data_IF_402964253278
#
_entry.id   IF_402964253278
#
_cell.length_a   1.000
_cell.length_b   1.000
_cell.length_c   1.000
_cell.angle_alpha   90.00
_cell.angle_beta   90.00
_cell.angle_gamma   90.00
#
_symmetry.space_group_name_H-M   'P 1'
#
loop_
_entity.id
_entity.type
_entity.pdbx_description
1 polymer ?
#
# COMPACT_ATOMS: atom_id res chain seq x y z
N UNK A 1 -49.56 48.31 71.98
CA UNK A 1 -48.27 48.16 70.98
C UNK A 1 -48.50 46.53 70.08
N UNK A 2 -48.11 46.27 68.90
CA UNK A 2 -48.28 45.09 68.19
C UNK A 2 -49.85 44.79 67.87
N UNK A 3 -49.62 45.46 66.30
CA UNK A 3 -50.83 44.81 65.69
C UNK A 3 -51.13 43.08 65.47
N UNK A 4 -52.33 42.84 65.57
CA UNK A 4 -52.82 41.44 64.66
C UNK A 4 -52.58 41.09 63.56
N UNK A 5 -52.30 40.49 62.44
CA UNK A 5 -52.85 39.92 61.28
C UNK A 5 -52.16 38.39 61.20
N UNK A 6 -53.35 37.63 61.16
CA UNK A 6 -53.06 36.11 60.79
C UNK A 6 -52.84 35.87 59.32
N UNK A 7 -51.52 35.22 58.95
CA UNK A 7 -51.57 34.75 57.33
C UNK A 7 -52.59 33.83 56.89
N UNK A 8 -53.52 34.88 55.93
CA UNK A 8 -54.31 34.03 55.25
C UNK A 8 -53.60 33.40 53.85
N UNK A 9 -53.64 31.70 53.90
CA UNK A 9 -53.51 31.26 52.62
C UNK A 9 -53.87 31.28 51.69
N UNK A 10 -53.32 31.72 50.78
CA UNK A 10 -53.79 31.50 48.85
C UNK A 10 -53.07 31.03 48.25
N UNK A 11 -53.75 29.98 47.44
CA UNK A 11 -53.30 29.37 46.11
C UNK A 11 -52.14 29.73 45.54
N UNK A 12 -51.20 29.43 44.96
CA UNK A 12 -50.97 30.19 43.59
C UNK A 12 -50.76 29.14 42.66
N UNK A 13 -51.46 28.61 41.88
CA UNK A 13 -51.10 27.87 40.54
C UNK A 13 -50.59 28.78 39.56
N UNK A 14 -49.91 27.94 38.75
CA UNK A 14 -49.68 28.36 37.32
C UNK A 14 -49.66 29.99 36.83
N UNK A 15 -48.41 30.61 36.29
CA UNK A 15 -48.29 31.08 35.25
C UNK A 15 -46.73 30.83 34.82
N UNK A 16 -46.48 29.52 34.52
CA UNK A 16 -45.23 29.80 33.44
C UNK A 16 -45.03 30.01 32.16
N UNK A 17 -44.52 31.23 31.83
CA UNK A 17 -44.72 31.32 30.28
C UNK A 17 -43.23 32.20 29.97
N UNK A 18 -42.82 31.42 29.24
CA UNK A 18 -41.90 31.75 27.97
C UNK A 18 -40.35 32.44 28.79
N UNK A 19 -40.00 31.47 29.37
CA UNK A 19 -37.85 31.13 28.76
C UNK A 19 -37.91 29.82 28.31
N UNK A 20 -38.64 29.21 27.79
CA UNK A 20 -37.81 27.71 27.47
C UNK A 20 -37.78 27.45 25.93
N UNK A 21 -38.84 28.41 24.83
CA UNK A 21 -38.80 28.27 23.56
C UNK A 21 -37.03 28.41 22.57
N UNK A 22 -36.70 29.53 23.64
CA UNK A 22 -35.26 30.05 22.96
C UNK A 22 -33.90 28.91 22.89
N UNK A 23 -33.91 28.51 24.81
CA UNK A 23 -32.91 27.71 25.24
C UNK A 23 -33.04 26.36 24.24
N UNK A 24 -33.93 25.97 23.85
CA UNK A 24 -34.15 24.79 24.00
C UNK A 24 -33.84 24.66 22.17
N UNK A 25 -34.12 25.93 21.26
CA UNK A 25 -33.48 25.87 19.66
C UNK A 25 -32.46 26.05 19.90
N UNK A 26 -31.57 26.80 20.52
CA UNK A 26 -30.31 26.63 20.45
C UNK A 26 -29.53 25.87 21.14
N UNK A 27 -29.98 24.93 22.39
CA UNK A 27 -29.69 23.29 22.44
C UNK A 27 -29.48 22.73 21.36
N UNK A 28 -30.93 22.51 20.36
CA UNK A 28 -30.92 21.53 19.01
C UNK A 28 -30.24 22.16 18.25
N UNK A 29 -30.00 23.18 17.91
CA UNK A 29 -28.82 23.73 16.84
C UNK A 29 -27.45 23.34 16.84
N UNK A 30 -26.84 23.51 18.45
CA UNK A 30 -25.83 23.31 18.69
C UNK A 30 -25.51 21.79 18.82
N UNK A 31 -26.52 21.00 19.76
CA UNK A 31 -26.35 19.48 19.17
C UNK A 31 -26.35 18.68 17.90
N UNK A 32 -27.07 19.25 16.75
CA UNK A 32 -27.47 18.89 15.48
C UNK A 32 -25.57 19.13 14.78
N UNK A 33 -24.89 20.60 15.09
CA UNK A 33 -24.03 21.08 14.73
C UNK A 33 -22.63 20.40 15.48
N UNK A 34 -22.56 19.55 16.72
CA UNK A 34 -21.97 18.75 17.22
C UNK A 34 -22.11 17.54 16.43
N UNK A 35 -23.38 16.68 16.81
CA UNK A 35 -23.44 15.44 16.19
C UNK A 35 -22.96 15.77 14.63
N UNK A 36 -23.05 16.71 13.97
CA UNK A 36 -22.20 17.09 12.46
C UNK A 36 -20.83 17.30 12.29
N UNK A 37 -20.29 17.63 13.51
CA UNK A 37 -19.04 17.72 13.29
C UNK A 37 -18.71 16.62 14.14
N UNK A 38 -18.93 15.57 15.05
CA UNK A 38 -18.71 14.23 15.33
C UNK A 38 -18.64 13.45 14.00
N UNK A 39 -19.63 13.53 13.76
CA UNK A 39 -19.83 12.55 12.32
C UNK A 39 -18.70 12.91 11.21
N UNK A 40 -18.97 14.12 10.55
CA UNK A 40 -17.77 14.72 9.97
C UNK A 40 -16.27 14.22 10.27
N UNK A 41 -15.56 14.06 11.64
CA UNK A 41 -14.81 13.95 12.50
C UNK A 41 -14.45 12.14 11.52
N UNK A 42 -15.20 11.15 12.13
CA UNK A 42 -15.49 10.18 12.48
C UNK A 42 -15.49 9.58 10.70
N UNK A 43 -16.06 10.20 9.95
CA UNK A 43 -15.77 10.06 8.38
C UNK A 43 -14.45 10.14 8.16
N UNK A 44 -13.99 11.44 8.08
CA UNK A 44 -12.58 11.74 7.49
C UNK A 44 -11.51 10.59 8.20
N UNK A 45 -11.69 10.29 9.83
CA UNK A 45 -11.07 9.23 9.93
C UNK A 45 -11.04 7.85 9.38
N UNK A 46 -12.56 7.48 9.17
CA UNK A 46 -12.84 5.55 9.30
C UNK A 46 -12.16 6.38 7.48
N UNK A 47 -12.94 6.97 6.54
CA UNK A 47 -12.36 6.83 4.76
C UNK A 47 -11.40 7.60 4.64
N UNK A 48 -10.61 7.91 5.34
CA UNK A 48 -9.17 8.83 4.73
C UNK A 48 -7.96 8.59 5.92
N UNK A 49 -7.82 8.96 6.87
CA UNK A 49 -6.48 8.64 7.89
C UNK A 49 -6.97 6.71 8.26
N UNK A 50 -7.57 6.10 8.47
CA UNK A 50 -7.35 5.01 9.10
C UNK A 50 -6.86 3.98 7.40
N UNK A 51 -7.47 4.33 6.43
CA UNK A 51 -7.02 3.58 4.89
C UNK A 51 -5.56 3.82 4.85
N UNK A 52 -5.11 5.29 5.00
CA UNK A 52 -3.75 5.37 4.73
C UNK A 52 -3.30 4.70 6.01
N UNK A 53 -3.09 4.72 6.99
CA UNK A 53 -2.76 4.45 8.52
C UNK A 53 -2.83 2.71 7.90
N UNK A 54 -3.62 1.97 7.67
CA UNK A 54 -3.78 0.67 7.37
C UNK A 54 -2.21 0.11 6.11
N UNK A 55 -2.25 1.11 5.09
CA UNK A 55 -1.50 0.49 4.20
C UNK A 55 0.03 0.98 4.69
N UNK A 56 0.28 2.19 5.30
CA UNK A 56 1.84 2.36 5.65
C UNK A 56 1.67 1.75 6.98
N UNK A 57 1.22 1.16 7.86
CA UNK A 57 1.31 0.56 9.35
C UNK A 57 2.00 -0.80 8.72
N UNK A 58 0.87 -1.74 7.23
CA UNK A 58 1.38 -2.82 6.71
C UNK A 58 2.89 -2.77 5.96
N UNK A 59 3.13 -1.95 5.60
CA UNK A 59 4.85 -1.46 4.73
C UNK A 59 5.37 -1.68 6.26
N UNK A 60 5.58 -0.67 7.06
CA UNK A 60 6.27 -0.54 8.38
C UNK A 60 6.36 -1.85 9.35
N UNK A 61 5.58 -2.69 9.40
CA UNK A 61 5.47 -3.87 10.35
C UNK A 61 6.19 -5.24 9.72
N UNK A 62 5.62 -5.32 8.73
CA UNK A 62 5.62 -6.56 7.58
C UNK A 62 6.45 -5.99 6.29
N UNK A 63 7.11 -5.15 5.97
CA UNK A 63 7.46 -4.77 4.73
C UNK A 63 6.85 -5.06 3.81
N UNK A 64 5.39 -5.21 3.70
CA UNK A 64 4.89 -5.18 2.39
C UNK A 64 4.24 -3.84 1.63
N UNK A 65 5.36 -3.69 0.25
CA UNK A 65 4.56 -2.80 -0.78
C UNK A 65 3.60 -3.49 -0.87
N UNK A 66 3.16 -2.15 -1.51
CA UNK A 66 1.54 -1.54 -1.04
C UNK A 66 1.46 -2.39 -3.15
N UNK A 67 1.74 -3.78 -3.42
CA UNK A 67 1.51 -3.87 -4.63
C UNK A 67 0.19 -4.81 -4.83
N UNK A 68 -0.35 -4.43 -6.26
CA UNK A 68 -1.33 -5.06 -6.81
C UNK A 68 -1.33 -5.95 -7.87
N UNK A 69 -1.54 -7.16 -7.48
CA UNK A 69 -0.93 -8.40 -8.29
C UNK A 69 -1.68 -8.74 -9.53
N UNK A 70 -3.29 -7.53 -9.61
CA UNK A 70 -3.63 -7.62 -10.54
C UNK A 70 -3.68 -6.66 -11.49
N UNK A 71 -3.00 -5.73 -11.69
CA UNK A 71 -2.68 -4.80 -12.36
C UNK A 71 -1.01 -4.73 -12.63
N UNK A 72 -0.54 -5.42 -11.44
CA UNK A 72 1.26 -5.63 -11.67
C UNK A 72 1.65 -4.49 -11.25
N UNK A 73 1.37 -3.87 -10.78
CA UNK A 73 2.09 -2.34 -10.44
C UNK A 73 2.10 -2.06 -8.66
N UNK A 74 3.13 -1.36 -8.47
CA UNK A 74 2.92 -0.99 -7.05
C UNK A 74 2.36 0.77 -7.31
N UNK A 75 1.18 0.51 -5.87
CA UNK A 75 0.18 1.15 -5.86
C UNK A 75 -0.28 1.61 -4.79
N UNK A 76 -0.26 2.83 -4.14
CA UNK A 76 -0.61 3.33 -3.11
C UNK A 76 -1.99 3.95 -3.05
N UNK A 77 -2.79 3.48 -2.16
CA UNK A 77 -4.40 4.52 -1.74
C UNK A 77 -4.33 5.60 -2.04
N UNK A 78 -3.58 6.44 -1.72
CA UNK A 78 -3.23 8.36 -2.33
C UNK A 78 -3.47 7.81 -3.67
N UNK A 79 -3.31 7.18 -4.20
CA UNK A 79 -3.44 7.31 -5.89
C UNK A 79 -5.20 7.35 -5.82
N UNK A 80 -6.23 6.34 -4.99
CA UNK A 80 -7.23 6.20 -5.36
C UNK A 80 -8.32 6.98 -4.45
N UNK A 81 -7.53 8.57 -3.90
CA UNK A 81 -8.27 9.25 -3.47
C UNK A 81 -8.98 10.20 -4.02
N UNK A 82 -10.35 10.70 -4.24
CA UNK A 82 -10.42 11.81 -5.15
C UNK A 82 -10.26 13.08 -4.32
N UNK A 83 -10.15 14.39 -5.06
CA UNK A 83 -9.62 15.48 -5.55
C UNK A 83 -10.24 16.05 -3.98
N UNK A 84 -11.48 15.48 -3.44
CA UNK A 84 -11.67 15.87 -2.23
C UNK A 84 -11.03 15.28 -0.72
N UNK A 85 -10.90 14.11 -0.76
CA UNK A 85 -10.12 13.38 0.18
C UNK A 85 -8.49 13.98 0.21
N UNK A 86 -8.15 14.27 -1.23
CA UNK A 86 -6.79 14.83 -0.76
C UNK A 86 -7.03 16.16 0.13
N UNK A 87 -7.76 17.37 -0.29
CA UNK A 87 -7.86 18.29 0.18
C UNK A 87 -8.41 18.69 1.83
N UNK A 88 -8.88 16.96 2.48
CA UNK A 88 -9.08 16.50 3.68
C UNK A 88 -7.78 15.89 4.34
N UNK A 89 -7.14 15.34 3.59
CA UNK A 89 -5.16 15.28 4.42
C UNK A 89 -4.47 16.48 4.57
N UNK A 90 -3.98 16.37 5.46
CA UNK A 90 -3.03 17.73 6.39
C UNK A 90 -1.75 17.80 5.39
N UNK A 91 -1.55 18.73 4.53
CA UNK A 91 -0.62 19.36 4.02
C UNK A 91 1.07 18.79 4.00
N UNK A 92 1.34 18.67 5.09
CA UNK A 92 2.55 17.13 5.41
C UNK A 92 2.62 16.19 5.50
N UNK A 93 1.29 15.58 5.79
CA UNK A 93 0.84 14.32 5.42
C UNK A 93 0.77 13.78 4.09
N UNK A 94 0.02 14.77 3.26
CA UNK A 94 -0.82 14.79 2.02
C UNK A 94 0.79 14.94 0.99
N UNK A 95 2.01 15.51 1.26
CA UNK A 95 3.09 15.91 0.83
C UNK A 95 4.13 14.72 1.05
N UNK A 96 4.22 13.96 2.02
CA UNK A 96 4.77 12.49 2.14
C UNK A 96 4.21 11.41 1.50
N UNK A 97 2.58 11.38 1.42
CA UNK A 97 1.72 10.77 1.06
C UNK A 97 2.99 10.74 -0.92
N UNK A 98 2.53 11.56 -1.10
CA UNK A 98 3.30 12.29 -2.70
C UNK A 98 4.45 11.30 -3.20
N UNK A 99 5.06 11.55 -2.09
CA UNK A 99 6.83 11.04 -1.90
C UNK A 99 6.55 10.09 -2.08
N UNK A 100 5.69 8.91 -1.15
CA UNK A 100 5.72 7.54 -1.38
C UNK A 100 5.04 6.95 -2.72
N UNK A 101 3.87 7.67 -3.39
CA UNK A 101 3.32 7.32 -4.49
C UNK A 101 4.46 8.00 -5.79
N UNK A 102 5.32 8.67 -5.90
CA UNK A 102 6.13 8.45 -6.13
C UNK A 102 7.30 7.72 -6.71
N UNK A 103 7.68 7.14 -5.41
CA UNK A 103 8.66 6.30 -5.26
C UNK A 103 7.80 4.83 -5.85
N UNK A 104 6.42 4.57 -5.44
CA UNK A 104 6.07 3.12 -6.08
C UNK A 104 6.49 3.57 -7.51
N UNK A 105 5.92 4.69 -8.49
CA UNK A 105 6.21 4.57 -9.39
C UNK A 105 7.33 4.71 -9.74
N UNK A 106 8.61 4.93 -9.45
CA UNK A 106 9.80 4.56 -9.88
C UNK A 106 10.14 3.15 -9.91
N UNK A 107 9.60 2.29 -8.55
CA UNK A 107 9.73 0.91 -8.75
C UNK A 107 8.76 0.28 -10.10
N UNK A 108 7.70 1.09 -10.34
CA UNK A 108 7.09 0.72 -11.67
C UNK A 108 7.93 0.77 -12.58
N UNK A 109 8.73 1.57 -12.95
CA UNK A 109 9.50 1.72 -13.90
C UNK A 109 11.15 0.89 -13.79
N UNK A 110 11.25 0.67 -13.09
CA UNK A 110 12.20 -0.39 -12.69
C UNK A 110 12.17 -1.83 -13.31
N UNK A 111 10.54 -2.28 -12.75
CA UNK A 111 10.19 -3.36 -13.06
C UNK A 111 9.41 -3.75 -14.81
N UNK A 112 9.23 -2.59 -15.16
CA UNK A 112 8.93 -2.32 -16.64
C UNK A 112 10.61 -2.70 -17.13
N UNK A 113 11.37 -1.69 -17.02
CA UNK A 113 12.83 -2.34 -17.49
C UNK A 113 13.39 -3.62 -17.14
N UNK A 114 13.09 -4.00 -16.12
CA UNK A 114 13.44 -5.56 -15.92
C UNK A 114 12.72 -6.79 -16.92
N UNK A 115 11.14 -6.26 -17.11
CA UNK A 115 10.42 -6.80 -18.32
C UNK A 115 11.00 -6.96 -19.77
N UNK A 116 11.26 -5.67 -19.96
CA UNK A 116 12.27 -4.95 -21.34
C UNK A 116 13.54 -6.22 -21.07
N UNK A 117 13.90 -6.41 -20.27
CA UNK A 117 15.18 -7.19 -20.09
C UNK A 117 15.06 -8.60 -20.12
N UNK A 118 14.14 -9.01 -19.65
CA UNK A 118 13.47 -10.87 -19.56
C UNK A 118 13.05 -10.66 -21.32
N UNK A 119 12.51 -9.78 -21.62
CA UNK A 119 12.12 -9.92 -23.24
C UNK A 119 13.61 -10.01 -24.26
N UNK A 120 14.47 -9.24 -24.31
CA UNK A 120 15.69 -9.08 -24.49
C UNK A 120 16.76 -10.77 -24.86
N UNK A 121 16.21 -11.46 -24.64
CA UNK A 121 17.21 -12.69 -24.11
C UNK A 121 16.92 -13.62 -25.21
N UNK A 122 17.79 -14.07 -25.87
CA UNK A 122 17.64 -14.63 -26.82
C UNK A 122 17.99 -16.53 -26.40
N UNK A 123 17.28 -17.16 -27.46
CA UNK A 123 17.18 -18.86 -26.65
C UNK A 123 18.16 -19.00 -25.81
N UNK A 124 18.60 -19.46 -25.29
CA UNK A 124 19.28 -20.38 -24.35
C UNK A 124 19.26 -20.11 -23.07
N UNK A 125 19.14 -20.60 -21.86
CA UNK A 125 19.41 -20.95 -20.24
C UNK A 125 18.27 -20.28 -19.27
N UNK A 126 17.65 -19.33 -20.05
CA UNK A 126 16.18 -18.75 -19.37
C UNK A 126 15.00 -18.84 -20.55
N UNK A 127 15.43 -18.69 -21.79
CA UNK A 127 13.83 -18.04 -22.69
C UNK A 127 13.79 -18.98 -23.72
N UNK A 128 12.80 -19.29 -24.43
CA UNK A 128 12.32 -20.21 -25.69
C UNK A 128 11.62 -18.88 -26.97
N UNK A 129 11.70 -18.98 -27.90
CA UNK A 129 10.83 -18.62 -29.08
C UNK A 129 10.34 -19.03 -30.70
N UNK A 130 8.93 -19.13 -30.62
CA UNK A 130 8.35 -19.07 -31.88
C UNK A 130 7.50 -18.15 -32.01
N UNK A 131 7.35 -17.66 -33.16
CA UNK A 131 6.20 -16.30 -33.96
C UNK A 131 5.97 -15.30 -32.73
N UNK A 132 6.92 -14.80 -32.05
CA UNK A 132 6.99 -12.97 -31.56
C UNK A 132 6.12 -12.81 -30.14
N UNK A 133 5.44 -13.60 -29.54
CA UNK A 133 4.94 -13.76 -28.17
C UNK A 133 5.51 -15.08 -27.59
N UNK A 134 6.46 -14.70 -26.60
CA UNK A 134 6.61 -16.34 -25.78
C UNK A 134 7.75 -15.42 -24.76
N UNK A 135 7.38 -15.91 -23.69
CA UNK A 135 8.90 -15.68 -22.37
C UNK A 135 8.85 -17.14 -21.97
N UNK A 136 9.47 -17.23 -21.25
CA UNK A 136 9.57 -18.61 -20.51
C UNK A 136 10.82 -18.01 -19.26
N UNK A 137 11.01 -19.00 -18.00
CA UNK A 137 12.01 -19.38 -17.23
C UNK A 137 12.57 -20.76 -17.52
N UNK A 138 12.99 -21.35 -18.44
CA UNK A 138 13.78 -22.78 -18.69
C UNK A 138 15.13 -23.35 -18.42
N UNK A 139 16.25 -24.19 -18.57
CA UNK A 139 14.82 -25.82 -18.74
C UNK A 139 15.78 -27.15 -18.35
N UNK A 140 15.02 -27.87 -18.85
CA UNK A 140 15.56 -29.59 -18.49
C UNK A 140 15.38 -30.15 -17.69
N UNK A 141 14.29 -30.95 -17.71
CA UNK A 141 13.91 -32.76 -17.38
C UNK A 141 15.21 -33.55 -18.05
N UNK A 142 16.45 -34.09 -17.87
CA UNK A 142 16.58 -35.28 -18.57
C UNK A 142 16.04 -36.32 -18.66
N UNK A 143 14.61 -36.61 -17.78
CA UNK A 143 13.77 -37.57 -17.76
C UNK A 143 12.28 -37.72 -18.37
N UNK A 144 12.18 -38.17 -19.29
CA UNK A 144 11.05 -38.84 -19.76
C UNK A 144 9.32 -37.97 -19.54
N UNK A 145 9.44 -37.14 -18.93
CA UNK A 145 7.94 -36.47 -18.64
C UNK A 145 7.84 -34.95 -18.80
N UNK A 146 8.36 -34.09 -20.47
CA UNK A 146 7.79 -32.83 -20.59
C UNK A 146 6.10 -32.87 -20.69
N UNK A 147 6.27 -32.04 -19.21
CA UNK A 147 5.01 -30.78 -19.33
C UNK A 147 5.69 -29.40 -18.79
N UNK A 148 6.21 -28.67 -19.93
CA UNK A 148 6.80 -27.51 -20.30
C UNK A 148 5.68 -26.39 -19.80
N UNK A 149 6.24 -26.11 -18.22
CA UNK A 149 5.31 -24.86 -17.69
C UNK A 149 6.21 -23.54 -18.74
N UNK A 150 5.22 -23.20 -18.87
CA UNK A 150 5.04 -21.57 -20.22
C UNK A 150 4.62 -20.48 -19.14
N UNK A 151 5.41 -19.31 -18.78
CA UNK A 151 4.99 -18.00 -18.01
C UNK A 151 5.19 -17.03 -18.81
N UNK A 152 4.17 -15.96 -18.84
CA UNK A 152 4.68 -14.78 -19.90
C UNK A 152 5.33 -13.95 -18.86
N UNK A 153 6.01 -13.11 -19.18
CA UNK A 153 6.98 -12.04 -18.61
C UNK A 153 6.46 -11.09 -18.26
N UNK A 154 5.48 -10.80 -18.44
CA UNK A 154 4.19 -9.80 -18.10
C UNK A 154 3.52 -10.35 -16.96
N UNK A 155 3.15 -11.66 -16.88
CA UNK A 155 2.80 -12.45 -15.87
C UNK A 155 3.48 -13.18 -14.57
N UNK A 156 4.93 -12.99 -14.76
CA UNK A 156 6.07 -13.91 -14.02
C UNK A 156 6.29 -12.13 -13.71
N UNK A 157 6.22 -10.74 -13.93
CA UNK A 157 6.31 -10.01 -13.04
C UNK A 157 4.97 -9.29 -12.05
N UNK A 158 3.97 -9.79 -12.78
CA UNK A 158 2.95 -9.36 -12.40
C UNK A 158 2.91 -10.08 -10.78
N UNK A 159 3.84 -11.27 -10.56
CA UNK A 159 3.51 -11.94 -9.30
C UNK A 159 4.60 -11.66 -8.64
N UNK A 160 5.98 -11.42 -9.35
CA UNK A 160 7.38 -11.74 -8.42
C UNK A 160 8.29 -10.26 -8.56
N UNK A 161 7.53 -9.28 -9.03
CA UNK A 161 8.03 -8.14 -8.76
C UNK A 161 8.54 -7.31 -7.16
N UNK A 162 7.46 -8.02 -5.94
CA UNK A 162 7.92 -7.73 -5.00
C UNK A 162 9.26 -8.52 -4.58
N UNK A 163 9.89 -9.68 -4.98
CA UNK A 163 11.11 -10.26 -4.85
C UNK A 163 12.23 -9.71 -5.02
N UNK A 164 11.59 -8.98 -6.84
CA UNK A 164 12.64 -8.15 -7.52
C UNK A 164 13.34 -7.11 -6.19
N UNK A 165 12.26 -6.59 -5.37
CA UNK A 165 12.52 -5.54 -4.61
C UNK A 165 13.13 -5.68 -3.29
N UNK A 166 12.94 -6.50 -3.03
CA UNK A 166 13.09 -6.95 -1.48
C UNK A 166 14.76 -7.28 -1.28
N UNK A 167 15.25 -8.29 -2.18
CA UNK A 167 16.24 -9.08 -2.55
C UNK A 167 17.56 -8.20 -2.52
N UNK A 168 18.46 -8.27 -1.62
CA UNK A 168 19.44 -7.58 -1.68
C UNK A 168 21.34 -8.69 -2.37
N UNK A 169 20.83 -10.06 -2.44
CA UNK A 169 21.10 -11.35 -2.77
C UNK A 169 20.93 -12.05 -3.75
N UNK A 170 21.97 -13.02 -4.38
CA UNK A 170 21.07 -13.89 -5.08
C UNK A 170 20.43 -15.02 -4.60
N UNK A 171 20.72 -15.57 -3.30
CA UNK A 171 20.09 -16.41 -2.71
C UNK A 171 18.70 -16.01 -1.97
N UNK A 172 19.07 -14.51 -1.65
CA UNK A 172 17.44 -14.09 -0.82
C UNK A 172 16.27 -13.97 -2.16
N UNK A 173 16.85 -13.38 -3.23
CA UNK A 173 16.05 -13.67 -4.49
C UNK A 173 15.61 -14.70 -4.74
N UNK A 174 16.26 -16.04 -4.25
CA UNK A 174 15.79 -17.25 -4.61
C UNK A 174 14.60 -17.88 -3.57
N UNK A 175 15.18 -17.37 -2.38
CA UNK A 175 13.78 -17.32 -1.11
C UNK A 175 13.06 -16.67 -1.27
N UNK A 176 12.91 -15.24 -1.64
CA UNK A 176 11.66 -14.74 -1.94
C UNK A 176 11.13 -15.55 -2.88
N UNK A 177 11.46 -15.77 -4.25
CA UNK A 177 10.46 -16.29 -5.01
C UNK A 177 9.80 -17.38 -4.92
N UNK A 178 10.38 -18.34 -3.56
CA UNK A 178 9.90 -19.56 -3.30
C UNK A 178 8.82 -18.99 -2.31
N UNK A 179 9.00 -18.18 -1.54
CA UNK A 179 7.75 -17.65 -0.48
C UNK A 179 6.60 -17.31 -1.14
N UNK A 180 6.95 -16.38 -1.78
CA UNK A 180 5.83 -15.88 -2.71
C UNK A 180 4.87 -16.91 -3.51
N UNK A 181 5.63 -18.03 -3.99
CA UNK A 181 5.17 -18.80 -5.03
C UNK A 181 4.38 -19.73 -4.04
N UNK A 182 4.90 -20.40 -2.56
CA UNK A 182 3.57 -20.72 -1.80
C UNK A 182 2.75 -20.21 -1.40
N UNK A 183 2.61 -18.33 -1.16
CA UNK A 183 2.08 -17.87 -0.92
C UNK A 183 0.46 -17.39 -1.65
N UNK A 184 1.02 -17.58 -2.80
CA UNK A 184 0.09 -17.50 -3.97
C UNK A 184 -0.43 -18.77 -4.37
N UNK A 185 0.33 -20.10 -3.53
CA UNK A 185 0.15 -21.28 -4.13
C UNK A 185 0.25 -21.90 -5.65
N UNK A 186 1.15 -21.00 -5.93
CA UNK A 186 1.78 -21.40 -7.02
C UNK A 186 2.41 -22.93 -7.51
N UNK A 187 2.44 -23.58 -8.18
CA UNK A 187 3.59 -25.02 -8.26
C UNK A 187 5.30 -24.04 -8.73
N UNK A 188 5.39 -22.96 -8.73
CA UNK A 188 6.64 -22.08 -9.29
C UNK A 188 8.05 -22.52 -8.08
N UNK A 189 7.08 -23.00 -7.00
CA UNK A 189 8.12 -22.70 -5.67
C UNK A 189 8.85 -23.90 -6.19
N UNK A 190 8.55 -25.38 -6.22
CA UNK A 190 9.19 -26.55 -6.43
C UNK A 190 10.41 -26.00 -7.41
N UNK A 191 10.50 -25.20 -8.67
CA UNK A 191 11.34 -24.90 -9.77
C UNK A 191 12.50 -24.13 -9.71
N UNK A 192 12.39 -23.03 -8.62
CA UNK A 192 13.10 -22.07 -7.80
C UNK A 192 13.81 -22.95 -6.77
N UNK A 193 13.22 -24.04 -5.77
CA UNK A 193 13.33 -24.43 -5.20
C UNK A 193 14.90 -25.79 -5.77
N UNK A 194 14.48 -25.96 -7.12
CA UNK A 194 16.12 -26.64 -7.83
C UNK A 194 16.46 -25.96 -8.62
N UNK A 195 16.70 -24.70 -8.73
CA UNK A 195 17.32 -24.16 -9.47
C UNK A 195 19.15 -24.06 -9.09
N UNK A 196 19.99 -24.43 -10.32
CA UNK A 196 21.36 -24.13 -9.92
C UNK A 196 21.58 -22.74 -10.06
N UNK A 197 22.24 -22.84 -9.57
CA UNK A 197 23.86 -21.10 -9.12
C UNK A 197 23.22 -20.51 -10.54
N UNK A 198 24.00 -21.27 -11.56
CA UNK A 198 24.14 -20.47 -13.29
C UNK A 198 22.77 -19.79 -13.50
N UNK A 199 21.38 -20.15 -13.35
CA UNK A 199 19.68 -19.76 -13.46
C UNK A 199 19.89 -18.21 -12.78
N UNK A 200 20.21 -18.53 -11.76
CA UNK A 200 20.34 -17.76 -10.26
C UNK A 200 21.04 -16.54 -10.79
N UNK A 201 21.89 -16.76 -11.03
CA UNK A 201 23.31 -15.89 -11.31
C UNK A 201 22.92 -14.73 -12.48
N UNK A 202 22.18 -15.52 -13.59
CA UNK A 202 21.77 -14.71 -14.76
C UNK A 202 20.26 -13.64 -14.58
N UNK A 203 19.66 -14.30 -13.69
CA UNK A 203 18.63 -13.17 -13.02
C UNK A 203 18.83 -12.02 -11.85
N UNK A 204 19.80 -12.85 -11.36
CA UNK A 204 20.50 -11.26 -10.43
C UNK A 204 21.53 -10.48 -11.29
N UNK A 205 21.82 -10.75 -12.39
CA UNK A 205 22.54 -9.35 -13.35
C UNK A 205 21.71 -9.09 -13.68
N UNK A 206 20.09 -9.76 -14.40
CA UNK A 206 19.52 -8.73 -15.06
C UNK A 206 18.75 -7.91 -13.78
N UNK A 207 18.50 -8.23 -12.38
CA UNK A 207 18.58 -7.31 -11.48
C UNK A 207 19.29 -5.93 -11.38
N UNK A 208 20.67 -6.33 -11.39
CA UNK A 208 21.81 -5.20 -11.18
C UNK A 208 22.14 -4.27 -12.43
N UNK A 209 21.50 -4.91 -13.88
CA UNK A 209 21.71 -3.90 -14.96
C UNK A 209 20.09 -3.22 -15.22
N UNK A 210 18.76 -4.18 -14.93
CA UNK A 210 17.73 -2.71 -14.47
C UNK A 210 18.03 -1.89 -13.10
N UNK A 211 18.81 -2.38 -12.11
CA UNK A 211 18.57 -1.19 -11.31
C UNK A 211 20.08 0.23 -11.98
N UNK A 212 20.88 -0.62 -12.62
CA UNK A 212 21.55 0.58 -13.34
C UNK A 212 21.13 1.24 -14.27
N UNK A 213 20.19 0.65 -15.37
CA UNK A 213 19.30 1.34 -16.27
C UNK A 213 18.50 2.68 -15.32
N UNK A 214 17.60 2.27 -14.70
CA UNK A 214 16.59 2.91 -13.92
C UNK A 214 17.04 4.25 -13.11
N UNK A 215 18.48 4.09 -12.37
CA UNK A 215 18.87 4.87 -11.53
C UNK A 215 20.03 6.12 -12.35
N UNK A 216 20.02 5.42 -13.77
CA UNK A 216 20.65 6.46 -14.86
C UNK A 216 22.59 6.28 -14.33
N UNK A 217 22.94 5.01 -13.77
CA UNK A 217 24.03 4.72 -13.31
C UNK A 217 24.43 5.17 -12.03
N UNK A 218 23.85 5.76 -10.97
CA UNK A 218 23.60 6.03 -9.89
C UNK A 218 23.90 4.80 -8.76
N UNK A 219 24.53 5.19 -8.39
CA UNK A 219 24.68 3.72 -6.94
C UNK A 219 23.51 3.78 -5.86
N UNK A 220 22.57 3.56 -6.35
CA UNK A 220 20.93 3.09 -5.65
C UNK A 220 19.86 2.01 -6.14
N UNK A 221 20.16 0.68 -4.93
CA UNK A 221 19.74 -0.44 -5.42
C UNK A 221 17.88 -0.48 -5.35
N UNK A 222 17.45 -1.39 -5.36
CA UNK A 222 16.41 -1.67 -5.30
C UNK A 222 15.82 -1.30 -3.63
N UNK A 223 16.72 -2.36 -2.75
CA UNK A 223 16.90 -2.07 -1.30
C UNK A 223 17.46 -1.12 -0.55
N UNK A 224 18.09 -0.11 -1.19
CA UNK A 224 18.03 1.15 -0.78
C UNK A 224 16.72 2.04 -0.91
N UNK A 225 15.94 2.07 -2.07
CA UNK A 225 14.34 2.68 -2.43
C UNK A 225 13.53 1.69 -1.22
N UNK A 226 13.46 0.15 -1.13
CA UNK A 226 13.09 -0.30 0.03
C UNK A 226 13.10 0.06 1.14
N UNK A 227 14.50 0.23 1.84
CA UNK A 227 14.68 0.92 3.05
C UNK A 227 14.07 2.54 2.84
N UNK A 228 14.23 3.18 2.00
CA UNK A 228 13.90 4.50 2.04
C UNK A 228 12.01 4.48 2.59
N UNK A 229 11.56 3.40 1.22
CA UNK A 229 10.15 3.62 1.72
C UNK A 229 10.05 3.19 3.12
N UNK A 230 10.93 2.24 3.82
CA UNK A 230 10.30 1.81 5.04
C UNK A 230 10.10 3.16 6.06
N UNK A 231 11.55 3.93 6.33
CA UNK A 231 11.73 5.22 7.03
C UNK A 231 10.61 6.21 6.45
N UNK A 232 10.45 6.35 4.82
CA UNK A 232 9.53 7.67 4.77
C UNK A 232 7.95 6.97 5.27
N UNK A 233 7.75 5.63 5.45
CA UNK A 233 6.09 4.97 5.61
C UNK A 233 6.27 5.10 7.06
N UNK A 234 7.71 4.84 8.00
CA UNK A 234 7.56 5.23 9.81
C UNK A 234 6.91 6.59 10.10
N UNK A 235 7.49 7.57 9.22
CA UNK A 235 7.36 9.18 9.24
C UNK A 235 5.83 9.78 8.83
N UNK A 236 5.36 8.61 7.73
CA UNK A 236 3.87 8.95 7.58
C UNK A 236 2.88 7.96 8.57
N UNK A 237 3.72 7.07 9.36
CA UNK A 237 1.90 6.67 10.01
C UNK A 237 2.34 7.22 11.22
N UNK A 238 3.50 7.75 11.86
CA UNK A 238 3.59 8.15 13.43
C UNK A 238 2.62 9.73 13.24
N UNK A 239 2.65 10.48 11.97
CA UNK A 239 1.81 11.85 11.99
C UNK A 239 0.01 11.30 11.69
N UNK A 240 0.21 9.97 11.34
CA UNK A 240 -1.47 9.80 11.02
C UNK A 240 -2.36 8.99 12.43
N UNK A 241 -1.26 8.62 13.12
CA UNK A 241 -1.74 7.67 14.29
C UNK A 241 -2.60 8.22 15.18
N UNK A 242 -2.02 9.57 15.68
CA UNK A 242 -3.15 10.01 16.27
C UNK A 242 -4.24 11.10 15.89
N UNK A 243 -4.66 10.69 14.50
CA UNK A 243 -5.64 10.96 13.65
C UNK A 243 -6.95 9.82 13.81
N UNK A 244 -6.41 8.99 13.67
CA UNK A 244 -6.47 6.94 13.88
C UNK A 244 -7.52 6.84 15.65
N UNK A 245 -6.45 7.22 16.18
CA UNK A 245 -6.96 6.43 17.82
C UNK A 245 -8.05 7.58 17.76
#
# INVERSE_FOLDING_TARGET
MLPDTGIMQIPFEISVPVIAGLSGLSGSLLGVWYQSKVEQRKERRDNIYRPLYDEVDRIVRNGELPYDVKSGEFRTIWYDFDGYQHRLVEGHIGGRMRQLENQMKSLNEFTLIFRDLLEEIPNSRLAGTEDGTTFFVIRESDDEYTDDIIVEANDWIRVFAPALVYAESPDELREELIELSKEERLSFFMHYENWDDEKLDILWKMVKVAESRWTWGVKETTSDSFSWTLDHSRSIRDDIEPLVL
#
